data_IF_073574857308
#
_entry.id   IF_073574857308
#
_cell.length_a   1.000
_cell.length_b   1.000
_cell.length_c   1.000
_cell.angle_alpha   90.00
_cell.angle_beta   90.00
_cell.angle_gamma   90.00
#
_symmetry.space_group_name_H-M   'P 1'
#
loop_
_entity.id
_entity.type
_entity.pdbx_description
1 polymer ?
#
# COMPACT_ATOMS: atom_id res chain seq x y z
N UNK A 1 2.27 -1.68 16.52
CA UNK A 1 1.43 -1.77 16.44
C UNK A 1 0.69 -2.49 14.97
N UNK A 2 -0.31 -3.81 15.24
CA UNK A 2 -0.42 -4.38 14.16
C UNK A 2 -1.27 -3.79 13.23
N UNK A 3 -1.27 -4.14 12.33
CA UNK A 3 -1.57 -3.68 11.23
C UNK A 3 -1.61 -2.22 10.40
N UNK A 4 -0.17 -2.32 10.31
CA UNK A 4 -0.21 -0.43 9.84
C UNK A 4 0.07 -0.80 8.60
N UNK A 5 0.85 -2.34 7.91
CA UNK A 5 1.14 -2.23 6.65
C UNK A 5 -0.65 -2.05 5.64
N UNK A 6 -1.20 -2.99 6.57
CA UNK A 6 -2.73 -2.58 6.21
C UNK A 6 -3.40 -1.16 5.71
N UNK A 7 -3.08 -0.34 6.99
CA UNK A 7 -3.19 1.38 6.83
C UNK A 7 -2.75 1.82 5.72
N UNK A 8 -0.96 1.77 5.67
CA UNK A 8 -0.39 2.11 4.16
C UNK A 8 -0.82 1.90 2.76
N UNK A 9 -1.06 0.58 2.92
CA UNK A 9 -1.34 0.09 1.50
C UNK A 9 -2.80 1.25 1.39
N UNK A 10 -3.54 1.16 2.45
CA UNK A 10 -4.77 2.10 1.94
C UNK A 10 -4.95 3.41 1.83
N UNK A 11 -3.49 3.88 2.24
CA UNK A 11 -3.46 5.37 1.94
C UNK A 11 -2.63 5.69 0.84
N UNK A 12 -2.20 5.11 0.20
CA UNK A 12 -1.23 5.17 -0.88
C UNK A 12 -2.36 4.93 -2.21
N UNK A 13 -3.39 3.63 -2.44
CA UNK A 13 -4.74 3.84 -2.71
C UNK A 13 -5.16 5.00 -3.00
N UNK A 14 -5.56 5.66 -1.68
CA UNK A 14 -6.42 6.60 -1.84
C UNK A 14 -5.91 7.66 -2.06
N UNK A 15 -4.97 8.35 -1.92
CA UNK A 15 -3.76 9.39 -2.60
C UNK A 15 -3.67 9.50 -3.57
N UNK A 16 -3.46 8.24 -4.55
CA UNK A 16 -3.34 8.14 -5.72
C UNK A 16 -4.46 7.91 -7.12
N UNK A 17 -5.48 7.40 -5.67
CA UNK A 17 -6.65 7.35 -7.15
C UNK A 17 -7.45 8.60 -6.32
N UNK A 18 -7.62 9.66 -5.81
CA UNK A 18 -8.01 11.10 -5.61
C UNK A 18 -10.16 10.58 -5.51
N UNK A 19 -9.51 9.10 -5.06
CA UNK A 19 -11.66 8.65 -5.76
C UNK A 19 -11.60 7.90 -7.19
N UNK A 20 -10.71 8.40 -7.87
CA UNK A 20 -11.04 7.88 -9.35
C UNK A 20 -10.90 6.29 -9.04
N UNK A 21 -11.87 4.94 -9.86
CA UNK A 21 -12.15 3.70 -9.58
C UNK A 21 -11.13 3.23 -10.12
N UNK A 22 -11.13 3.84 -11.70
CA UNK A 22 -9.56 3.32 -12.40
C UNK A 22 -8.22 3.49 -12.28
N UNK A 23 -8.00 4.64 -11.42
CA UNK A 23 -6.71 4.82 -10.66
C UNK A 23 -6.42 4.24 -9.40
N UNK A 24 -7.55 4.00 -8.54
CA UNK A 24 -7.79 2.79 -7.50
C UNK A 24 -6.99 1.39 -8.13
N UNK A 25 -7.80 0.66 -9.36
CA UNK A 25 -7.40 -0.15 -9.18
C UNK A 25 -6.14 -0.70 -10.50
N UNK A 26 -5.64 0.19 -11.33
CA UNK A 26 -4.32 0.69 -11.98
C UNK A 26 -3.27 0.66 -10.18
N UNK A 27 -3.88 1.41 -9.62
CA UNK A 27 -2.65 1.46 -8.44
C UNK A 27 -3.07 0.36 -7.15
N UNK A 28 -3.54 -0.64 -7.24
CA UNK A 28 -3.96 -1.82 -6.49
C UNK A 28 -2.66 -3.47 -7.32
N UNK A 29 -3.18 -3.17 -8.50
CA UNK A 29 -2.44 -3.73 -9.81
C UNK A 29 -0.82 -3.38 -9.61
N UNK A 30 -0.67 -2.30 -9.71
CA UNK A 30 0.43 -1.65 -9.79
C UNK A 30 1.74 -2.14 -8.21
N UNK A 31 0.56 -2.13 -6.94
CA UNK A 31 1.26 -2.64 -5.75
C UNK A 31 1.28 -4.45 -5.37
N UNK A 32 0.41 -5.13 -6.68
CA UNK A 32 0.58 -6.41 -6.61
C UNK A 32 1.76 -6.65 -7.57
N UNK A 33 1.99 -5.92 -8.53
CA UNK A 33 3.37 -6.24 -9.31
C UNK A 33 4.69 -6.01 -8.84
N UNK A 34 4.69 -5.18 -8.01
CA UNK A 34 5.61 -4.75 -6.79
C UNK A 34 6.08 -5.83 -5.78
N UNK A 35 4.88 -6.83 -5.52
CA UNK A 35 4.57 -8.14 -4.26
C UNK A 35 3.68 -8.33 -2.99
N UNK A 36 3.01 -6.69 -2.94
CA UNK A 36 2.46 -6.27 -2.18
C UNK A 36 0.61 -6.54 -2.08
N UNK A 37 0.68 -7.53 -2.07
CA UNK A 37 -1.24 -7.45 -2.68
C UNK A 37 -1.95 -6.84 -1.39
N UNK A 38 -2.93 -6.11 -1.56
CA UNK A 38 -3.36 -5.30 -0.85
C UNK A 38 -4.54 -6.40 0.32
N UNK A 39 -4.87 -7.28 -0.50
CA UNK A 39 -5.56 -8.54 0.46
C UNK A 39 -4.85 -9.39 1.21
N UNK A 40 -3.99 -9.56 1.56
CA UNK A 40 -2.75 -10.52 2.23
C UNK A 40 -2.63 -9.82 3.13
N UNK A 41 -3.08 -8.57 3.60
CA UNK A 41 -2.85 -7.72 4.86
C UNK A 41 -3.92 -7.04 5.43
N UNK A 42 -4.13 -7.73 6.61
CA UNK A 42 -5.25 -7.39 7.16
C UNK A 42 -4.65 -6.36 8.49
N UNK A 43 -6.16 -6.33 9.49
CA UNK A 43 -5.69 -5.22 10.81
C UNK A 43 -5.21 -6.09 11.73
N UNK A 44 -5.24 -7.23 11.86
CA UNK A 44 -4.07 -8.07 12.70
C UNK A 44 -2.99 -8.61 12.04
N UNK A 45 -2.53 -8.56 10.73
CA UNK A 45 -0.92 -8.67 10.58
C UNK A 45 0.05 -8.19 11.35
N UNK A 46 1.07 -8.99 11.63
CA UNK A 46 2.20 -8.57 12.09
C UNK A 46 2.88 -7.51 11.34
N UNK A 47 3.34 -6.47 12.15
CA UNK A 47 4.15 -5.78 10.95
C UNK A 47 5.66 -5.84 11.58
N UNK A 48 6.18 -6.33 10.33
CA UNK A 48 7.65 -6.01 9.74
C UNK A 48 8.14 -5.03 9.46
N UNK A 49 9.35 -4.55 10.44
CA UNK A 49 10.18 -3.09 10.03
C UNK A 49 10.45 -3.59 8.37
N UNK A 50 11.11 -4.27 8.04
CA UNK A 50 11.52 -4.60 7.05
C UNK A 50 10.45 -4.32 5.86
N UNK A 51 9.49 -5.03 5.97
CA UNK A 51 8.02 -4.50 5.45
C UNK A 51 7.32 -3.36 5.10
N UNK A 52 7.83 -2.71 6.60
CA UNK A 52 7.36 -1.07 6.31
C UNK A 52 8.39 -0.48 5.50
N UNK A 53 9.54 -0.98 5.66
CA UNK A 53 10.85 0.39 4.89
C UNK A 53 10.40 0.18 3.20
N UNK A 54 10.47 -1.44 2.66
CA UNK A 54 10.16 -1.34 1.62
C UNK A 54 8.84 -0.54 0.95
N UNK A 55 7.73 -1.36 1.93
CA UNK A 55 6.40 -0.18 1.43
C UNK A 55 6.29 1.18 1.07
N UNK A 56 7.35 1.86 2.18
CA UNK A 56 7.17 3.54 2.32
C UNK A 56 8.35 3.78 0.88
N UNK A 57 9.77 2.98 0.09
CA UNK A 57 9.95 3.22 -1.17
C UNK A 57 9.25 2.62 -2.24
N UNK A 58 8.15 1.38 -2.33
CA UNK A 58 7.22 1.94 -3.04
C UNK A 58 6.24 2.97 -2.88
N UNK A 59 6.09 3.67 -2.09
CA UNK A 59 5.17 4.80 -1.81
C UNK A 59 5.93 5.86 -2.25
N UNK A 60 7.12 5.97 -2.14
CA UNK A 60 7.99 7.23 -2.81
C UNK A 60 8.27 7.06 -4.38
N UNK A 61 8.62 5.52 -4.65
CA UNK A 61 8.37 5.31 -6.28
C UNK A 61 6.58 5.95 -6.66
N UNK A 62 5.88 5.59 -6.39
CA UNK A 62 4.91 5.80 -6.55
C UNK A 62 4.40 7.15 -6.36
N UNK A 63 5.16 8.44 -6.37
CA UNK A 63 5.00 9.73 -5.67
C UNK A 63 3.71 9.98 -4.64
N UNK A 64 3.46 9.10 -3.45
CA UNK A 64 3.17 9.23 -2.17
C UNK A 64 3.97 9.42 -0.73
N UNK A 65 3.76 10.49 -0.49
CA UNK A 65 4.16 10.48 0.81
C UNK A 65 3.42 9.64 1.71
N UNK A 66 4.38 9.00 2.84
CA UNK A 66 3.76 8.53 3.53
C UNK A 66 3.93 8.54 5.25
#
# INVERSE_FOLDING_TARGET
MTGKIKRMIETIIEKRSGGNETLKNTTRTKLIIKGYHPDRWTLQSEDDPAKIAELRQIALDMGVKL
#
